data_IF_835290238118
#
_entry.id   IF_835290238118
#
_cell.length_a   1.000
_cell.length_b   1.000
_cell.length_c   1.000
_cell.angle_alpha   90.00
_cell.angle_beta   90.00
_cell.angle_gamma   90.00
#
_symmetry.space_group_name_H-M   'P 1'
#
loop_
_entity.id
_entity.type
_entity.pdbx_description
1 polymer ?
#
# COMPACT_ATOMS: atom_id res chain seq x y z
N UNK A 1 -13.36 9.08 6.49
CA UNK A 1 -11.90 9.62 7.48
C UNK A 1 -12.37 10.60 8.46
N UNK A 2 -11.98 10.13 9.61
CA UNK A 2 -11.97 11.20 10.90
C UNK A 2 -11.01 12.13 10.53
N UNK A 3 -11.46 13.27 10.30
CA UNK A 3 -10.42 14.40 10.21
C UNK A 3 -9.17 14.82 11.07
N UNK A 4 -9.62 13.74 12.58
CA UNK A 4 -8.68 13.72 13.82
C UNK A 4 -7.79 12.87 13.88
N UNK A 5 -7.49 11.73 13.15
CA UNK A 5 -6.52 10.96 13.32
C UNK A 5 -5.64 10.54 11.97
N UNK A 6 -4.84 10.28 12.25
CA UNK A 6 -3.31 9.82 11.50
C UNK A 6 -2.39 9.06 12.43
N UNK A 7 -1.79 8.47 11.09
CA UNK A 7 -0.41 7.54 11.73
C UNK A 7 0.99 8.15 11.34
N UNK A 8 1.58 7.85 11.68
CA UNK A 8 3.48 7.81 11.96
C UNK A 8 3.95 7.08 11.86
N UNK A 9 5.24 6.63 11.14
CA UNK A 9 6.45 5.50 10.88
C UNK A 9 7.18 6.30 11.85
N UNK A 10 7.92 5.18 12.43
CA UNK A 10 8.87 5.78 13.69
C UNK A 10 10.12 5.30 13.11
N UNK A 11 11.87 5.42 13.24
CA UNK A 11 13.16 5.17 13.49
C UNK A 11 12.71 4.14 13.73
N UNK A 12 12.29 3.14 14.92
CA UNK A 12 12.15 2.25 15.35
C UNK A 12 12.05 0.90 14.79
N UNK A 13 10.95 1.45 14.08
CA UNK A 13 9.89 0.53 13.40
C UNK A 13 8.46 0.75 13.60
N UNK A 14 8.20 0.78 14.58
CA UNK A 14 7.05 1.01 15.24
C UNK A 14 6.19 2.60 14.34
N UNK A 15 4.50 1.63 14.25
CA UNK A 15 3.97 2.60 13.80
C UNK A 15 2.92 2.98 14.77
N UNK A 16 2.72 4.34 14.70
CA UNK A 16 1.44 5.02 16.18
C UNK A 16 0.35 5.67 15.45
N UNK A 17 -0.99 5.39 16.10
CA UNK A 17 -2.16 6.08 15.29
C UNK A 17 -2.30 7.09 16.39
N UNK A 18 -2.17 8.32 16.08
CA UNK A 18 -2.85 9.57 17.28
C UNK A 18 -4.03 10.26 17.00
N UNK A 19 -4.11 11.04 17.36
CA UNK A 19 -5.65 11.74 17.75
C UNK A 19 -4.78 13.45 17.96
N UNK A 20 -5.26 14.63 16.41
CA UNK A 20 -5.26 15.31 16.68
C UNK A 20 -6.20 16.26 18.11
N UNK A 21 -7.11 15.72 18.21
CA UNK A 21 -8.22 16.27 19.74
C UNK A 21 -7.25 15.43 20.68
N UNK A 22 -6.68 14.41 20.93
CA UNK A 22 -6.06 13.82 22.03
C UNK A 22 -4.52 13.51 22.12
N UNK A 23 -4.12 14.04 22.71
CA UNK A 23 -2.47 14.58 22.75
C UNK A 23 -1.30 14.35 23.64
N UNK A 24 -1.98 13.54 24.69
CA UNK A 24 -1.58 12.82 25.73
C UNK A 24 -0.60 11.34 25.82
N UNK A 25 -1.55 10.91 25.05
CA UNK A 25 -0.71 9.17 24.76
C UNK A 25 -1.24 9.06 22.77
N UNK A 26 -0.66 7.98 22.65
CA UNK A 26 -1.19 7.20 21.19
C UNK A 26 -1.88 6.30 21.33
N UNK A 27 -3.02 6.46 20.39
CA UNK A 27 -4.41 5.56 20.33
C UNK A 27 -4.10 3.85 19.93
N UNK A 28 -2.80 3.71 19.69
CA UNK A 28 -2.41 2.83 19.57
C UNK A 28 -1.31 2.58 18.97
N UNK A 29 -0.24 1.36 19.17
CA UNK A 29 0.75 0.97 18.49
C UNK A 29 0.93 -0.30 17.81
N UNK A 30 1.05 -0.35 16.89
CA UNK A 30 1.70 -1.50 15.60
C UNK A 30 2.93 -1.94 16.04
N UNK A 31 2.87 -3.06 15.97
CA UNK A 31 4.41 -3.50 15.66
C UNK A 31 4.69 -4.93 14.89
N UNK A 32 5.58 -4.06 14.18
CA UNK A 32 5.67 -5.64 13.16
C UNK A 32 7.33 -5.01 11.80
N UNK A 33 7.21 -4.11 12.37
CA UNK A 33 8.90 -3.85 11.48
C UNK A 33 10.27 -3.45 11.99
N UNK A 34 11.39 -4.27 12.20
CA UNK A 34 12.28 -4.05 12.42
C UNK A 34 13.65 -2.79 12.85
N UNK A 35 12.86 -2.46 11.46
CA UNK A 35 14.01 -1.23 11.44
C UNK A 35 13.05 0.45 10.64
N UNK A 36 13.42 1.50 10.67
CA UNK A 36 13.15 2.38 9.92
C UNK A 36 11.62 2.48 9.07
N UNK A 37 10.99 3.10 9.61
CA UNK A 37 9.38 2.76 8.58
C UNK A 37 9.34 4.49 7.81
N UNK A 38 9.32 3.85 6.67
CA UNK A 38 9.83 5.40 5.57
C UNK A 38 8.91 5.96 4.82
N UNK A 39 7.33 5.11 4.97
CA UNK A 39 6.10 5.36 4.68
C UNK A 39 5.37 4.98 5.15
N UNK A 40 4.11 5.32 5.30
CA UNK A 40 2.59 5.21 6.21
C UNK A 40 2.13 5.84 4.60
N UNK A 41 0.88 5.03 4.48
CA UNK A 41 -0.45 5.56 3.25
C UNK A 41 -1.87 4.36 3.74
N UNK A 42 -2.44 5.44 4.21
CA UNK A 42 -3.67 5.47 4.05
C UNK A 42 -4.50 4.58 2.86
N UNK A 43 -5.49 3.86 2.58
CA UNK A 43 -5.90 3.66 1.00
C UNK A 43 -6.78 4.31 0.71
N UNK A 44 -7.11 4.46 -0.19
CA UNK A 44 -8.09 5.61 -0.90
C UNK A 44 -9.42 4.95 -0.64
N UNK A 45 -10.19 3.87 -0.94
CA UNK A 45 -11.47 3.52 -0.42
C UNK A 45 -11.69 3.56 0.82
N UNK A 46 -10.76 2.46 1.05
CA UNK A 46 -11.10 1.81 2.41
C UNK A 46 -10.41 2.50 3.81
N UNK A 47 -11.33 3.01 4.85
CA UNK A 47 -10.78 4.31 5.81
C UNK A 47 -10.04 3.25 7.26
N UNK A 48 -10.16 1.72 6.93
CA UNK A 48 -9.32 1.36 8.23
C UNK A 48 -8.27 0.44 7.50
N UNK A 49 -7.66 0.68 6.78
CA UNK A 49 -6.65 -0.11 5.94
C UNK A 49 -5.73 1.02 5.28
N UNK A 50 -4.05 0.75 5.76
CA UNK A 50 -3.08 1.39 5.45
C UNK A 50 -1.86 0.39 5.02
N UNK A 51 -1.12 0.72 3.98
CA UNK A 51 0.38 0.36 4.23
C UNK A 51 1.19 0.99 4.64
N UNK A 52 2.65 0.04 4.77
CA UNK A 52 3.88 0.81 5.49
C UNK A 52 5.04 -0.05 4.54
N UNK A 53 6.24 0.87 4.28
CA UNK A 53 7.40 0.40 3.77
C UNK A 53 8.25 0.57 4.65
N UNK A 54 9.74 -0.64 4.79
CA UNK A 54 10.75 0.35 5.93
C UNK A 54 12.32 -0.75 5.34
N UNK A 55 12.92 0.24 5.47
CA UNK A 55 14.28 -0.55 5.89
C UNK A 55 14.62 -1.86 5.90
N UNK A 56 14.00 -2.56 6.61
CA UNK A 56 14.14 -3.85 7.20
C UNK A 56 13.31 -5.10 5.40
N UNK A 57 13.69 -4.23 4.22
CA UNK A 57 12.95 -5.14 2.97
C UNK A 57 11.59 -5.00 3.02
N UNK A 58 10.81 -5.12 3.52
CA UNK A 58 9.19 -5.00 4.41
C UNK A 58 8.23 -3.70 3.48
N UNK A 59 6.87 -4.34 2.72
CA UNK A 59 6.37 -3.71 2.83
C UNK A 59 4.64 -4.71 3.84
N UNK A 60 4.01 -3.88 4.34
CA UNK A 60 2.99 -4.38 5.01
C UNK A 60 1.83 -3.72 5.41
N UNK A 61 0.90 -4.53 4.57
CA UNK A 61 -0.47 -4.05 4.85
C UNK A 61 -1.24 -4.42 6.20
N UNK A 62 -2.02 -3.37 6.70
CA UNK A 62 -2.56 -3.34 8.27
C UNK A 62 -3.98 -3.17 8.59
N UNK A 63 -4.73 -3.74 8.98
CA UNK A 63 -5.87 -3.37 9.37
C UNK A 63 -5.86 -2.59 10.75
N UNK A 64 -6.76 -1.54 10.73
CA UNK A 64 -6.72 -0.50 11.92
C UNK A 64 -7.01 -1.09 13.48
N UNK A 65 -7.81 -2.31 13.44
CA UNK A 65 -8.34 -2.65 14.77
C UNK A 65 -7.32 -3.89 15.20
N UNK A 66 -6.10 -3.98 14.12
CA UNK A 66 -5.42 -5.43 14.40
C UNK A 66 -3.86 -4.97 14.51
N UNK A 67 -3.52 -5.04 15.76
CA UNK A 67 -1.80 -4.39 16.18
C UNK A 67 -0.59 -5.65 15.19
N UNK A 68 -1.31 -6.45 14.44
CA UNK A 68 -0.47 -7.35 13.88
C UNK A 68 -1.08 -6.88 12.12
N UNK A 69 0.08 -7.06 11.23
CA UNK A 69 0.08 -6.49 9.86
C UNK A 69 -0.43 -8.05 9.45
N UNK A 70 -2.22 -7.62 8.68
CA UNK A 70 -2.74 -8.25 7.48
C UNK A 70 -2.27 -8.87 6.81
N UNK A 71 -1.19 -8.83 6.01
CA UNK A 71 -0.01 -8.83 5.05
C UNK A 71 1.46 -8.60 4.97
N UNK A 72 2.34 -9.30 4.77
CA UNK A 72 3.93 -8.73 4.75
C UNK A 72 4.25 -9.20 3.58
N UNK A 73 5.05 -8.66 2.77
CA UNK A 73 5.81 -8.60 1.70
C UNK A 73 7.36 -8.55 1.71
N UNK A 74 8.37 -9.31 1.76
CA UNK A 74 9.44 -9.27 1.40
C UNK A 74 10.26 -8.84 0.10
N UNK A 75 10.36 -7.61 -0.09
CA UNK A 75 11.10 -7.48 -1.47
C UNK A 75 12.23 -7.98 -1.93
N UNK A 76 13.11 -8.27 -0.68
CA UNK A 76 14.42 -8.63 -1.18
C UNK A 76 15.82 -7.46 -0.65
N UNK A 77 15.07 -6.17 -0.69
CA UNK A 77 15.48 -4.85 0.01
C UNK A 77 15.11 -3.90 0.17
N UNK A 78 15.78 -2.59 0.82
CA UNK A 78 15.31 -1.79 1.52
C UNK A 78 14.17 -1.04 0.79
N UNK A 79 13.25 -0.88 1.43
CA UNK A 79 11.82 -0.13 0.56
C UNK A 79 11.60 1.12 0.70
N UNK A 80 11.64 1.93 0.00
CA UNK A 80 12.07 3.52 -0.40
C UNK A 80 11.21 4.21 -0.05
N UNK A 81 10.14 3.93 -1.22
CA UNK A 81 8.69 4.62 -0.54
C UNK A 81 7.41 3.33 -1.36
N UNK A 82 6.31 3.55 -0.67
CA UNK A 82 5.14 2.89 -1.42
C UNK A 82 3.98 3.69 -1.25
N UNK A 83 2.71 3.47 -2.39
CA UNK A 83 2.12 3.90 -2.47
C UNK A 83 0.47 3.46 -3.16
N UNK A 84 -0.50 3.25 -2.81
CA UNK A 84 -2.04 2.89 -3.24
C UNK A 84 -2.28 3.64 -4.57
N UNK A 85 -2.70 2.44 -5.17
CA UNK A 85 -3.47 2.82 -6.77
C UNK A 85 -4.65 3.82 -6.73
N UNK A 86 -4.28 5.17 -6.95
CA UNK A 86 -5.72 5.79 -7.20
C UNK A 86 -7.08 5.00 -7.91
N UNK A 87 -7.09 3.99 -8.44
CA UNK A 87 -7.70 3.59 -9.61
C UNK A 87 -8.40 2.04 -8.99
N UNK A 88 -7.84 1.81 -7.67
CA UNK A 88 -7.87 0.26 -7.24
C UNK A 88 -7.79 0.39 -5.71
N UNK A 89 -8.45 -0.38 -5.10
CA UNK A 89 -8.17 -0.40 -3.45
C UNK A 89 -7.06 -2.08 -3.18
N UNK A 90 -7.11 -2.64 -3.78
CA UNK A 90 -6.44 -3.62 -3.95
C UNK A 90 -4.96 -3.75 -4.43
N UNK A 91 -4.50 -2.85 -5.25
CA UNK A 91 -3.40 -2.16 -6.52
C UNK A 91 -2.20 -1.23 -4.95
N UNK A 92 -0.97 -1.70 -5.23
CA UNK A 92 0.10 -0.74 -5.17
C UNK A 92 1.25 -0.84 -5.70
N UNK A 93 1.96 -0.02 -5.22
CA UNK A 93 3.45 0.07 -6.03
C UNK A 93 4.14 0.39 -4.98
N UNK A 94 5.59 -0.32 -5.70
CA UNK A 94 6.49 0.30 -4.07
C UNK A 94 8.20 0.16 -5.05
N UNK A 95 8.49 0.96 -4.54
CA UNK A 95 10.28 0.75 -4.69
C UNK A 95 11.33 0.92 -3.99
N UNK A 96 12.21 0.25 -4.52
CA UNK A 96 13.40 -0.16 -3.77
C UNK A 96 15.04 0.25 -3.49
N UNK A 97 15.66 0.44 -3.15
CA UNK A 97 16.65 1.03 -2.81
C UNK A 97 18.12 0.51 -3.97
N UNK A 98 17.84 -0.70 -4.32
CA UNK A 98 18.36 -1.22 -5.84
C UNK A 98 17.91 -1.19 -7.06
N UNK A 99 16.80 -0.41 -7.29
CA UNK A 99 16.71 0.77 -8.23
C UNK A 99 15.33 0.00 -8.89
N UNK A 100 14.79 -1.03 -8.77
CA UNK A 100 13.45 -1.56 -8.59
C UNK A 100 12.37 -1.03 -8.37
N UNK A 101 11.18 -0.93 -9.31
CA UNK A 101 9.68 -0.88 -9.01
C UNK A 101 9.11 -2.22 -8.72
N UNK A 102 8.12 -2.38 -8.12
CA UNK A 102 6.99 -3.94 -7.78
C UNK A 102 5.43 -2.84 -7.83
N UNK A 103 5.09 -3.83 -8.79
CA UNK A 103 3.74 -3.32 -8.86
C UNK A 103 3.00 -4.57 -8.52
N UNK A 104 1.87 -4.72 -7.57
CA UNK A 104 1.32 -5.82 -6.66
C UNK A 104 -0.30 -5.44 -6.93
N UNK A 105 -0.95 -6.46 -6.87
CA UNK A 105 -2.39 -6.23 -6.85
C UNK A 105 -3.24 -7.92 -5.86
N UNK A 106 -3.14 -7.27 -4.79
CA UNK A 106 -3.61 -8.26 -3.88
C UNK A 106 -4.67 -8.96 -4.54
N UNK A 107 -5.75 -8.93 -5.40
CA UNK A 107 -6.54 -9.41 -6.01
C UNK A 107 -6.56 -10.75 -7.10
N UNK A 108 -5.56 -10.06 -7.72
CA UNK A 108 -4.73 -11.54 -8.92
C UNK A 108 -3.94 -12.29 -7.86
N UNK A 109 -2.56 -11.51 -7.32
CA UNK A 109 -2.02 -12.61 -6.50
C UNK A 109 -1.65 -12.25 -5.36
N UNK A 110 -1.93 -12.86 -3.66
CA UNK A 110 -1.56 -12.13 -2.35
C UNK A 110 0.00 -12.76 -2.47
N UNK A 111 0.72 -13.08 -3.12
CA UNK A 111 2.09 -13.25 -2.85
C UNK A 111 3.17 -12.50 -3.36
N UNK A 112 3.29 -12.34 -4.65
CA UNK A 112 3.96 -12.24 -5.81
C UNK A 112 3.59 -10.74 -6.27
N UNK A 113 4.25 -9.87 -6.79
CA UNK A 113 4.11 -8.79 -7.65
C UNK A 113 3.65 -9.20 -9.47
N UNK A 114 2.66 -8.68 -9.61
CA UNK A 114 2.62 -8.38 -10.95
C UNK A 114 3.44 -8.05 -12.13
N UNK A 115 4.38 -7.22 -11.46
CA UNK A 115 5.57 -6.80 -12.08
C UNK A 115 6.21 -6.21 -11.50
N UNK A 116 7.61 -6.33 -11.87
CA UNK A 116 9.18 -6.30 -11.22
C UNK A 116 10.33 -5.40 -12.58
N UNK A 117 10.42 -4.29 -12.04
CA UNK A 117 11.06 -3.58 -13.60
C UNK A 117 12.08 -2.94 -12.63
N UNK A 118 13.59 -2.88 -13.27
CA UNK A 118 14.96 -2.40 -12.99
C UNK A 118 14.89 -0.86 -13.29
N UNK A 119 14.28 0.18 -12.91
CA UNK A 119 14.25 1.30 -14.03
C UNK A 119 15.73 2.22 -13.96
N UNK A 120 16.77 1.87 -12.77
CA UNK A 120 17.80 2.97 -12.80
C UNK A 120 18.96 1.79 -12.18
N UNK A 121 20.28 1.83 -12.38
CA UNK A 121 21.63 1.41 -12.15
C UNK A 121 21.98 1.95 -11.27
N UNK A 122 22.91 1.63 -10.34
CA UNK A 122 23.43 2.46 -9.33
C UNK A 122 22.87 3.46 -8.94
N UNK A 123 21.37 3.93 -8.45
CA UNK A 123 20.87 5.09 -7.66
C UNK A 123 19.69 4.06 -6.94
N UNK A 124 19.19 4.58 -5.57
CA UNK A 124 18.03 4.43 -4.78
C UNK A 124 17.44 5.00 -5.44
N UNK A 125 16.03 4.26 -5.24
CA UNK A 125 14.67 5.07 -5.46
C UNK A 125 14.05 5.35 -4.41
N UNK A 126 13.59 6.50 -4.28
CA UNK A 126 13.37 7.25 -2.66
C UNK A 126 11.81 7.64 -2.43
N UNK A 127 10.92 7.58 -3.84
CA UNK A 127 9.56 8.19 -3.98
C UNK A 127 8.76 7.62 -5.38
N UNK A 128 7.99 7.29 -5.20
CA UNK A 128 6.52 6.65 -6.05
C UNK A 128 5.10 7.27 -5.82
N UNK A 129 4.65 7.39 -6.92
CA UNK A 129 3.37 8.05 -6.89
C UNK A 129 3.08 7.64 -8.21
N UNK A 130 1.56 7.66 -8.27
CA UNK A 130 0.49 7.35 -9.22
C UNK A 130 0.13 8.48 -9.70
N UNK A 131 0.15 8.99 -11.23
CA UNK A 131 -0.88 9.59 -11.67
C UNK A 131 -2.30 9.25 -11.46
N UNK A 132 -2.93 10.54 -11.40
CA UNK A 132 -4.41 10.15 -10.53
C UNK A 132 -5.44 9.98 -12.33
N UNK A 133 -5.35 10.56 -13.31
CA UNK A 133 -5.96 10.41 -14.47
C UNK A 133 -5.14 9.50 -15.37
N UNK A 134 -3.88 9.94 -15.38
CA UNK A 134 -3.29 8.81 -16.44
C UNK A 134 -2.71 7.95 -16.32
N UNK A 135 -2.41 6.53 -17.09
CA UNK A 135 -1.51 5.19 -16.39
C UNK A 135 -0.24 5.28 -16.86
N UNK A 136 -0.01 6.22 -15.32
CA UNK A 136 1.73 7.15 -15.03
C UNK A 136 2.50 6.73 -13.96
N UNK A 137 3.25 5.91 -13.85
CA UNK A 137 3.51 5.95 -12.43
C UNK A 137 4.79 6.85 -12.28
N UNK A 138 5.32 7.64 -11.67
CA UNK A 138 6.11 8.60 -11.64
C UNK A 138 6.83 8.08 -10.13
N UNK A 139 8.80 8.27 -10.61
CA UNK A 139 9.34 7.36 -9.46
C UNK A 139 10.51 8.65 -9.82
N UNK A 140 11.36 8.81 -8.48
CA UNK A 140 12.27 9.80 -8.04
C UNK A 140 13.41 8.82 -7.60
N UNK A 141 14.62 9.33 -7.67
CA UNK A 141 15.68 8.80 -7.44
C UNK A 141 16.70 9.26 -6.18
N UNK A 142 17.60 8.90 -5.77
CA UNK A 142 18.24 9.51 -4.87
C UNK A 142 19.76 10.67 -5.56
N UNK A 143 19.53 10.75 -6.82
CA UNK A 143 20.13 11.79 -7.68
C UNK A 143 19.31 12.58 -8.22
N UNK A 144 18.45 12.79 -7.35
CA UNK A 144 17.22 14.28 -8.33
C UNK A 144 16.66 13.57 -9.21
N UNK A 145 16.92 12.46 -10.59
CA UNK A 145 16.23 12.09 -11.09
C UNK A 145 14.84 11.82 -11.03
N UNK A 146 13.57 12.51 -12.09
CA UNK A 146 12.21 11.94 -12.04
C UNK A 146 12.24 10.83 -13.23
N UNK A 147 11.55 9.91 -13.25
CA UNK A 147 11.32 8.41 -13.97
C UNK A 147 10.03 8.31 -14.65
N UNK A 148 9.38 8.83 -15.26
CA UNK A 148 7.82 8.24 -15.78
C UNK A 148 7.97 6.68 -16.38
N UNK A 149 6.81 5.85 -15.89
CA UNK A 149 6.50 4.82 -16.17
C UNK A 149 5.34 4.72 -16.78
N UNK A 150 5.13 4.12 -17.74
CA UNK A 150 3.68 4.20 -18.30
C UNK A 150 3.30 2.97 -18.03
N UNK A 151 1.97 2.28 -17.47
CA UNK A 151 1.64 1.12 -16.81
C UNK A 151 0.64 0.91 -18.06
N UNK A 152 1.11 -1.05 -18.30
CA UNK A 152 0.59 -1.54 -19.08
C UNK A 152 -1.06 -1.86 -19.02
N UNK A 153 -2.35 -2.19 -19.66
CA UNK A 153 -3.58 -2.55 -19.28
C UNK A 153 -3.49 -3.55 -18.04
N UNK A 154 -2.99 -4.66 -18.16
CA UNK A 154 -3.41 -5.32 -16.84
C UNK A 154 -2.99 -5.47 -15.59
N UNK A 155 -2.14 -3.81 -15.28
CA UNK A 155 -1.65 -3.34 -14.26
C UNK A 155 -2.58 -1.73 -13.41
N UNK A 156 -3.83 -1.62 -14.73
CA UNK A 156 -4.32 -0.94 -14.66
C UNK A 156 -5.90 -0.81 -14.76
N UNK A 157 -6.08 -2.31 -14.29
CA UNK A 157 -7.91 -2.45 -14.61
C UNK A 157 -8.50 -2.02 -13.39
N UNK A 158 -9.55 -1.10 -13.92
CA UNK A 158 -10.67 -0.79 -12.94
C UNK A 158 -11.68 -1.82 -12.80
N UNK A 159 -12.46 -2.06 -11.30
CA UNK A 159 -13.56 -2.69 -11.26
C UNK A 159 -14.85 -1.58 -11.96
N UNK A 160 -15.26 -2.30 -12.98
CA UNK A 160 -16.49 -2.60 -13.82
C UNK A 160 -17.64 -2.89 -13.10
N UNK A 161 -18.76 -1.77 -13.37
CA UNK A 161 -20.28 -2.21 -12.39
C UNK A 161 -20.75 -3.22 -13.59
N UNK A 162 -21.32 -4.40 -12.61
CA UNK A 162 -22.68 -5.33 -13.61
C UNK A 162 -23.57 -4.78 -14.65
N UNK A 163 -23.64 -5.81 -15.29
CA UNK A 163 -24.55 -5.24 -16.15
C UNK A 163 -25.79 -4.65 -15.82
N UNK A 164 -26.14 -2.92 -16.19
CA UNK A 164 -27.31 -2.55 -15.45
C UNK A 164 -27.29 -2.09 -13.54
N UNK A 165 -25.76 -2.12 -13.42
CA UNK A 165 -25.51 -0.93 -12.47
C UNK A 165 -25.10 0.35 -12.97
N UNK A 166 -25.40 1.56 -12.74
CA UNK A 166 -24.94 2.79 -12.68
C UNK A 166 -23.33 3.05 -12.89
N UNK A 167 -22.41 3.49 -13.60
CA UNK A 167 -21.06 3.58 -14.04
C UNK A 167 -20.94 5.08 -13.38
N UNK A 168 -21.55 5.27 -12.33
CA UNK A 168 -20.78 5.85 -11.43
C UNK A 168 -19.98 6.56 -10.75
N UNK A 169 -19.41 6.56 -10.04
CA UNK A 169 -17.98 7.26 -9.00
C UNK A 169 -18.38 6.69 -7.75
N UNK A 170 -19.72 6.47 -6.93
CA UNK A 170 -19.86 5.78 -5.85
C UNK A 170 -20.19 4.18 -6.06
N UNK A 171 -21.36 3.98 -7.03
CA UNK A 171 -20.82 2.63 -7.22
C UNK A 171 -19.83 2.05 -7.78
N UNK A 172 -18.59 2.45 -8.35
CA UNK A 172 -17.31 2.14 -8.82
C UNK A 172 -16.47 1.66 -7.22
N UNK A 173 -16.92 3.08 -6.19
CA UNK A 173 -15.68 3.11 -4.72
C UNK A 173 -16.52 2.16 -3.77
N UNK A 174 -18.06 1.50 -4.07
CA UNK A 174 -18.60 0.60 -3.51
C UNK A 174 -17.86 -0.54 -3.26
N UNK A 175 -18.05 -1.04 -4.96
CA UNK A 175 -17.50 -2.62 -5.46
C UNK A 175 -15.48 -2.74 -4.73
N UNK A 176 -15.13 -1.35 -5.13
CA UNK A 176 -13.93 -1.38 -4.47
C UNK A 176 -13.69 -1.91 -3.06
N UNK A 177 -14.13 -1.41 -1.97
CA UNK A 177 -14.58 -1.33 -0.97
C UNK A 177 -15.08 -3.05 -0.76
N UNK A 178 -15.87 -3.63 -1.36
CA UNK A 178 -16.37 -4.63 -1.16
C UNK A 178 -15.36 -6.09 -1.62
N UNK A 179 -14.31 -5.15 -2.86
CA UNK A 179 -13.24 -6.64 -3.04
C UNK A 179 -12.32 -6.21 -1.95
N UNK A 180 -12.03 -5.16 -1.46
CA UNK A 180 -11.16 -5.03 -0.47
C UNK A 180 -11.61 -5.47 0.82
N UNK A 181 -12.49 -5.84 1.43
CA UNK A 181 -13.60 -6.74 2.54
C UNK A 181 -12.97 -8.01 2.66
N UNK A 182 -13.43 -8.71 1.43
CA UNK A 182 -13.40 -9.53 1.08
C UNK A 182 -12.11 -10.52 1.16
N UNK A 183 -10.67 -10.01 0.17
CA UNK A 183 -9.29 -9.95 0.71
C UNK A 183 -9.39 -10.07 2.01
N UNK A 184 -9.55 -8.80 2.83
CA UNK A 184 -9.60 -9.16 4.50
C UNK A 184 -10.07 -10.48 5.32
N UNK A 185 -11.26 -10.75 4.90
CA UNK A 185 -11.97 -11.78 5.43
C UNK A 185 -11.48 -12.96 5.23
N UNK A 186 -10.87 -13.51 3.94
CA UNK A 186 -9.65 -14.57 3.31
C UNK A 186 -9.08 -14.57 4.19
N UNK A 187 -7.84 -13.53 4.24
CA UNK A 187 -6.63 -13.29 4.61
C UNK A 187 -7.15 -13.50 6.77
N UNK A 188 -7.73 -13.50 7.24
CA UNK A 188 -8.04 -13.25 8.28
C UNK A 188 -8.37 -14.85 8.52
N UNK A 189 -8.99 -15.63 8.01
CA UNK A 189 -9.53 -17.08 8.22
C UNK A 189 -8.38 -17.89 7.64
N UNK A 190 -7.58 -17.68 6.33
CA UNK A 190 -6.28 -18.23 6.75
C UNK A 190 -4.81 -18.10 7.75
N UNK A 191 -5.81 -17.19 8.29
CA UNK A 191 -4.91 -17.23 9.75
C UNK A 191 -5.08 -17.41 10.70
N UNK A 192 -6.65 -17.47 10.83
CA UNK A 192 -6.99 -18.70 12.24
C UNK A 192 -6.50 -19.76 11.62
N UNK A 193 -7.02 -20.37 10.88
CA UNK A 193 -6.28 -21.99 10.53
C UNK A 193 -4.72 -22.06 10.49
N UNK A 194 -4.39 -21.59 10.41
CA UNK A 194 -2.73 -21.38 10.85
C UNK A 194 -2.06 -21.55 12.29
N UNK A 195 -3.30 -20.87 12.99
CA UNK A 195 -2.81 -20.46 14.58
C UNK A 195 -3.68 -21.54 15.39
N UNK A 196 -4.44 -22.20 14.72
CA UNK A 196 -4.98 -23.40 15.14
C UNK A 196 -4.51 -25.18 14.68
#
# INVERSE_FOLDING_TARGET
MSENIFVVGTQEGLVRRCSKAYNAHYLDTYEGHSMAVYAVRWNHFHPDIFITCSADWTVKVWLKSSHRPLMTFDLGDAVGDVVWAPYSSTVFAAVTTNGKVLVYDLNKNKNEPLCTQGVVKNAKLTHVTFNPKDPVLLVGDSRGTVLSLKLSPNLRQVCKPEKGQPDDPASIRKLEVEKLNRLVEITLKDRELLDS
#
